data_IF_394539062661
#
_entry.id   IF_394539062661
#
_cell.length_a   1.000
_cell.length_b   1.000
_cell.length_c   1.000
_cell.angle_alpha   90.00
_cell.angle_beta   90.00
_cell.angle_gamma   90.00
#
_symmetry.space_group_name_H-M   'P 1'
#
loop_
_entity.id
_entity.type
_entity.pdbx_description
1 polymer ?
#
# COMPACT_ATOMS: atom_id res chain seq x y z
N UNK A 1 17.03 -12.36 -3.99
CA UNK A 1 17.28 -11.14 -2.90
C UNK A 1 16.97 -9.67 -4.14
N UNK A 2 16.72 -8.55 -3.55
CA UNK A 2 17.14 -7.36 -4.03
C UNK A 2 17.77 -6.25 -2.98
N UNK A 3 17.65 -5.48 -3.96
CA UNK A 3 18.66 -3.92 -3.56
C UNK A 3 17.69 -2.89 -3.59
N UNK A 4 17.14 -2.60 -3.06
CA UNK A 4 16.26 -1.01 -2.90
C UNK A 4 16.78 0.01 -2.29
N UNK A 5 17.45 0.93 -2.80
CA UNK A 5 18.43 1.87 -2.46
C UNK A 5 19.72 1.28 -1.76
N UNK A 6 19.85 2.06 -0.57
CA UNK A 6 20.62 1.32 0.50
C UNK A 6 20.22 -0.03 1.57
N UNK A 7 18.90 -0.64 1.09
CA UNK A 7 17.94 -1.54 1.99
C UNK A 7 18.52 -2.92 1.16
N UNK A 8 18.58 -3.92 1.78
CA UNK A 8 18.63 -4.96 1.08
C UNK A 8 17.63 -5.80 1.69
N UNK A 9 16.63 -6.37 0.51
CA UNK A 9 15.75 -7.74 0.87
C UNK A 9 16.65 -9.44 0.43
N UNK A 10 16.89 -9.71 2.17
CA UNK A 10 17.27 -11.13 2.13
C UNK A 10 16.50 -12.40 0.77
N UNK A 11 17.82 -13.43 1.19
CA UNK A 11 16.73 -14.68 0.39
C UNK A 11 16.15 -15.15 1.72
N UNK A 12 16.44 -14.86 3.02
CA UNK A 12 15.65 -15.90 4.35
C UNK A 12 14.12 -15.30 4.39
N UNK A 13 14.05 -13.90 4.24
CA UNK A 13 13.33 -12.73 4.18
C UNK A 13 12.17 -13.27 3.10
N UNK A 14 12.94 -13.03 2.19
CA UNK A 14 11.64 -13.60 0.96
C UNK A 14 11.55 -15.14 1.11
N UNK A 15 12.17 -16.44 1.32
CA UNK A 15 12.08 -17.59 1.49
C UNK A 15 10.54 -18.25 2.69
N UNK A 16 10.80 -16.82 3.83
CA UNK A 16 10.00 -16.93 4.89
C UNK A 16 8.77 -16.47 4.24
N UNK A 17 8.24 -15.34 3.50
CA UNK A 17 7.45 -14.82 3.12
C UNK A 17 6.82 -15.94 1.88
N UNK A 18 7.73 -16.60 1.04
CA UNK A 18 7.27 -17.51 0.22
C UNK A 18 7.18 -18.54 0.82
N UNK A 19 6.56 -19.13 1.92
CA UNK A 19 6.21 -20.64 3.19
C UNK A 19 4.89 -20.18 3.16
N UNK A 20 4.48 -18.99 3.50
CA UNK A 20 3.77 -18.76 3.78
C UNK A 20 2.18 -18.08 3.14
N UNK A 21 2.85 -18.07 1.40
CA UNK A 21 2.08 -17.66 0.22
C UNK A 21 1.29 -19.03 -0.04
N UNK A 22 -0.03 -18.73 -0.68
CA UNK A 22 -0.93 -20.05 -1.13
C UNK A 22 -0.35 -20.74 -2.42
N UNK A 23 0.25 -20.24 -3.37
CA UNK A 23 1.36 -21.17 -4.37
C UNK A 23 2.45 -20.77 -4.59
N UNK A 24 3.55 -20.81 -3.46
CA UNK A 24 4.97 -20.80 -3.37
C UNK A 24 5.55 -21.52 -4.81
N UNK A 25 5.10 -22.48 -5.87
CA UNK A 25 5.53 -23.04 -7.08
C UNK A 25 5.81 -22.16 -7.86
N UNK A 26 4.81 -21.36 -8.36
CA UNK A 26 4.75 -20.90 -9.17
C UNK A 26 5.35 -19.17 -9.33
N UNK A 27 6.25 -19.51 -10.79
CA UNK A 27 7.59 -18.04 -11.09
C UNK A 27 6.79 -16.74 -11.00
N UNK A 28 5.17 -16.85 -11.48
CA UNK A 28 4.74 -15.45 -11.01
C UNK A 28 3.95 -14.94 -9.98
N UNK A 29 4.07 -15.70 -9.09
CA UNK A 29 3.50 -15.93 -7.66
C UNK A 29 4.63 -15.53 -7.10
N UNK A 30 6.29 -16.05 -7.15
CA UNK A 30 7.72 -15.87 -6.91
C UNK A 30 7.68 -13.89 -6.85
N UNK A 31 7.89 -13.56 -8.44
CA UNK A 31 7.78 -12.38 -8.82
C UNK A 31 7.03 -10.97 -8.22
N UNK A 32 5.86 -11.84 -8.23
CA UNK A 32 4.97 -10.63 -7.40
C UNK A 32 5.36 -10.40 -5.83
N UNK A 33 5.48 -11.58 -5.17
CA UNK A 33 5.95 -11.60 -3.75
C UNK A 33 6.97 -10.83 -3.44
N UNK A 34 7.84 -10.90 -4.53
CA UNK A 34 9.22 -9.91 -4.29
C UNK A 34 8.98 -8.30 -4.27
N UNK A 35 8.03 -8.24 -5.78
CA UNK A 35 7.52 -7.26 -5.91
C UNK A 35 6.91 -6.21 -4.95
N UNK A 36 5.78 -7.17 -4.48
CA UNK A 36 5.14 -6.49 -2.94
C UNK A 36 6.59 -6.45 -1.63
N UNK A 37 7.34 -6.69 -1.63
CA UNK A 37 8.64 -6.33 -0.57
C UNK A 37 8.78 -4.90 -1.01
N UNK A 38 9.44 -5.28 -2.00
CA UNK A 38 9.90 -3.96 -2.64
C UNK A 38 9.07 -2.48 -2.71
N UNK A 39 7.92 -2.53 -2.81
CA UNK A 39 6.85 -1.55 -2.78
C UNK A 39 7.03 -1.15 -1.26
N UNK A 40 6.45 -2.13 -0.15
CA UNK A 40 6.57 -1.99 0.80
C UNK A 40 7.87 -1.26 1.77
N UNK A 41 8.93 -1.94 1.09
CA UNK A 41 10.48 -0.80 2.08
C UNK A 41 10.40 0.36 0.88
N UNK A 42 9.93 0.63 -0.16
CA UNK A 42 9.69 1.90 -0.26
C UNK A 42 9.18 2.40 0.28
N UNK A 43 7.47 2.25 0.74
CA UNK A 43 7.32 2.84 1.74
C UNK A 43 7.36 2.64 2.85
N UNK A 44 8.38 2.05 3.47
CA UNK A 44 9.05 2.09 4.95
C UNK A 44 10.00 3.41 4.41
N UNK A 45 10.66 3.45 3.87
CA UNK A 45 11.66 4.27 3.54
C UNK A 45 11.28 5.89 3.51
N UNK A 46 10.19 5.99 2.53
CA UNK A 46 9.51 7.48 2.87
C UNK A 46 8.58 7.71 3.73
N UNK A 47 8.11 6.50 4.57
CA UNK A 47 7.53 6.70 5.85
C UNK A 47 8.45 7.65 7.20
N UNK A 48 9.61 6.48 6.99
CA UNK A 48 10.65 7.03 7.64
C UNK A 48 11.34 8.59 7.75
N UNK A 49 11.39 8.67 6.49
CA UNK A 49 11.49 9.94 6.06
C UNK A 49 11.09 11.09 6.65
N UNK A 50 9.32 10.80 5.88
CA UNK A 50 8.56 11.58 6.63
C UNK A 50 8.21 12.14 8.11
N UNK A 51 8.44 11.12 8.52
CA UNK A 51 8.54 11.11 10.31
C UNK A 51 9.77 12.15 10.51
N UNK A 52 11.14 11.83 10.47
CA UNK A 52 12.03 12.67 10.68
C UNK A 52 12.34 14.19 10.43
N UNK A 53 11.04 14.23 9.11
CA UNK A 53 11.46 16.04 8.99
C UNK A 53 9.87 16.72 9.32
N UNK A 54 9.51 15.71 10.41
CA UNK A 54 8.47 16.15 10.90
C UNK A 54 8.22 16.10 12.58
N UNK A 55 9.32 15.56 12.66
CA UNK A 55 9.76 15.17 14.52
C UNK A 55 11.56 15.60 14.84
N UNK A 56 11.22 16.50 15.97
CA UNK A 56 12.60 16.88 16.45
C UNK A 56 13.31 15.99 17.76
N UNK A 57 12.40 14.81 17.87
CA UNK A 57 12.51 13.95 18.90
C UNK A 57 12.56 12.34 18.10
N UNK A 58 13.60 11.49 18.48
CA UNK A 58 13.91 10.91 18.22
C UNK A 58 13.07 9.59 19.42
N UNK A 59 12.37 9.38 18.76
CA UNK A 59 11.11 8.38 19.65
C UNK A 59 11.79 6.97 19.45
N UNK A 60 12.62 6.68 20.13
CA UNK A 60 13.20 5.19 20.54
C UNK A 60 12.10 3.92 21.03
N UNK A 61 11.29 3.95 20.31
CA UNK A 61 10.05 2.67 19.92
C UNK A 61 10.45 2.18 18.65
N UNK A 62 10.99 0.71 18.63
CA UNK A 62 10.85 0.06 17.39
C UNK A 62 9.14 -0.12 16.99
N UNK A 63 8.91 0.59 16.61
CA UNK A 63 7.33 0.36 15.83
C UNK A 63 7.27 -0.24 15.23
N UNK A 64 6.57 -1.42 14.65
CA UNK A 64 6.23 -2.56 13.88
C UNK A 64 6.12 -1.35 12.94
N UNK A 65 6.99 -1.91 11.32
CA UNK A 65 7.04 -1.21 10.16
C UNK A 65 5.67 -0.91 9.46
N UNK A 66 4.57 -2.22 9.84
CA UNK A 66 3.08 -1.91 9.37
C UNK A 66 2.67 -0.70 10.01
N UNK A 67 2.81 -0.55 11.39
CA UNK A 67 2.38 0.78 12.12
C UNK A 67 2.63 2.65 11.58
N UNK A 68 3.91 2.09 10.96
CA UNK A 68 4.86 3.01 10.36
C UNK A 68 4.08 3.52 9.21
N UNK A 69 4.13 2.77 8.53
CA UNK A 69 3.60 2.92 6.93
C UNK A 69 1.89 3.30 7.05
N UNK A 70 1.24 2.71 8.05
CA UNK A 70 -0.16 3.03 7.95
C UNK A 70 -0.15 4.15 8.01
N UNK A 71 0.04 4.58 9.41
CA UNK A 71 0.57 6.01 9.68
C UNK A 71 0.74 7.07 8.68
N UNK A 72 2.13 6.77 7.51
CA UNK A 72 2.17 7.28 6.65
C UNK A 72 1.01 7.14 5.32
N UNK A 73 0.57 6.52 5.16
CA UNK A 73 -0.33 6.73 4.25
C UNK A 73 -1.68 7.17 4.58
N UNK A 74 -2.15 6.99 6.09
CA UNK A 74 -3.25 8.00 6.47
C UNK A 74 -3.14 9.21 5.98
N UNK A 75 -1.67 9.94 6.84
CA UNK A 75 -1.59 11.28 7.06
C UNK A 75 -1.10 11.93 5.64
N UNK A 76 -0.53 11.46 4.46
CA UNK A 76 0.41 11.74 3.48
C UNK A 76 -0.58 11.63 2.11
N UNK A 77 -1.61 10.45 2.04
CA UNK A 77 -1.97 10.21 1.04
C UNK A 77 -3.66 10.65 0.90
N UNK A 78 -4.43 9.31 2.34
CA UNK A 78 -5.89 9.66 2.31
C UNK A 78 -5.96 10.50 2.93
N UNK A 79 -5.23 11.47 3.74
CA UNK A 79 -5.63 12.99 3.95
C UNK A 79 -6.08 14.38 2.51
N UNK A 80 -5.84 13.31 1.41
CA UNK A 80 -5.47 14.49 -0.09
C UNK A 80 -7.24 13.55 -1.02
N UNK A 81 -7.48 12.79 0.50
CA UNK A 81 -9.35 11.89 -0.84
C UNK A 81 -10.19 12.92 -0.31
N UNK A 82 -10.62 13.33 -1.22
CA UNK A 82 -12.06 14.34 -0.97
C UNK A 82 -13.06 13.34 -2.01
N UNK A 83 -14.34 12.76 -1.12
CA UNK A 83 -15.55 12.41 -1.44
C UNK A 83 -16.47 13.60 -2.10
N UNK A 84 -16.36 14.16 -3.25
CA UNK A 84 -17.82 15.10 -3.05
C UNK A 84 -19.48 14.56 -3.04
N UNK A 85 -20.38 14.78 -2.47
CA UNK A 85 -21.33 14.37 -2.34
C UNK A 85 -22.45 13.37 -3.86
N UNK A 86 -22.05 14.59 -4.32
CA UNK A 86 -22.53 14.06 -5.95
C UNK A 86 -22.00 12.67 -6.74
N UNK A 87 -20.54 12.59 -5.62
CA UNK A 87 -19.78 10.96 -6.56
C UNK A 87 -20.57 9.76 -5.56
N UNK A 88 -21.28 10.34 -4.17
CA UNK A 88 -22.06 9.37 -3.34
C UNK A 88 -23.26 9.30 -3.91
N UNK A 89 -24.17 10.19 -4.30
CA UNK A 89 -25.20 10.30 -4.98
C UNK A 89 -25.27 9.11 -6.68
N UNK A 90 -23.97 9.67 -7.33
CA UNK A 90 -24.00 8.84 -8.71
C UNK A 90 -23.62 7.70 -8.44
N UNK A 91 -22.99 7.08 -7.32
CA UNK A 91 -22.72 5.88 -7.47
C UNK A 91 -23.86 4.72 -6.42
N UNK A 92 -24.73 5.42 -5.99
CA UNK A 92 -26.06 5.00 -5.44
C UNK A 92 -26.91 4.71 -6.21
N UNK A 93 -27.17 5.72 -7.41
CA UNK A 93 -27.87 5.34 -8.44
C UNK A 93 -27.55 4.49 -9.57
N UNK A 94 -26.43 4.48 -9.59
CA UNK A 94 -25.70 3.63 -10.93
C UNK A 94 -25.67 2.09 -10.21
N UNK A 95 -25.68 1.95 -8.74
CA UNK A 95 -25.59 0.31 -7.91
C UNK A 95 -27.31 0.43 -7.26
N UNK A 96 -28.14 1.00 -7.43
CA UNK A 96 -29.70 0.32 -6.73
C UNK A 96 -29.79 -0.81 -6.67
N UNK A 97 -29.45 -1.82 -7.33
CA UNK A 97 -29.90 -2.94 -7.54
C UNK A 97 -29.20 -3.41 -5.96
N UNK A 98 -27.97 -2.81 -5.43
CA UNK A 98 -27.73 -3.28 -4.23
C UNK A 98 -27.87 -3.17 -3.02
N UNK A 99 -28.66 -2.06 -3.18
CA UNK A 99 -29.11 -0.77 -2.24
C UNK A 99 -30.61 -1.26 -1.61
N UNK A 100 -30.94 -2.67 -2.95
CA UNK A 100 -32.80 -2.80 -2.51
C UNK A 100 -33.74 -1.40 -1.83
N UNK A 101 -33.85 -1.55 -0.94
CA UNK A 101 -35.16 -0.63 -0.02
C UNK A 101 -34.04 0.58 0.55
N UNK A 102 -33.05 0.32 1.00
CA UNK A 102 -32.12 1.45 1.74
C UNK A 102 -32.25 2.71 1.35
N UNK A 103 -32.62 3.70 1.86
CA UNK A 103 -32.21 4.72 1.82
C UNK A 103 -30.96 5.48 1.19
N UNK A 104 -30.71 6.25 0.86
CA UNK A 104 -29.40 6.78 0.21
C UNK A 104 -28.53 7.07 1.77
N UNK A 105 -29.53 8.07 2.99
CA UNK A 105 -29.04 8.19 4.07
C UNK A 105 -28.59 7.54 4.80
N UNK A 106 -28.78 6.40 4.68
CA UNK A 106 -28.94 5.04 5.50
C UNK A 106 -27.52 4.03 5.03
N UNK A 107 -27.18 4.14 3.72
CA UNK A 107 -25.91 3.55 3.19
C UNK A 107 -24.84 4.59 2.86
N UNK A 108 -25.01 5.98 2.91
CA UNK A 108 -24.32 7.41 2.46
C UNK A 108 -22.82 6.81 3.09
N UNK A 109 -22.77 6.41 4.31
CA UNK A 109 -21.25 5.86 4.86
C UNK A 109 -20.68 5.09 4.08
N UNK A 110 -21.27 3.95 3.76
CA UNK A 110 -20.59 2.99 3.53
C UNK A 110 -20.11 3.09 2.56
N UNK A 111 -21.06 3.36 1.41
CA UNK A 111 -20.60 4.41 0.03
C UNK A 111 -19.27 5.13 0.18
N UNK A 112 -19.20 5.96 0.97
CA UNK A 112 -18.33 7.12 1.01
C UNK A 112 -16.64 6.08 1.50
N UNK A 113 -17.50 5.36 2.14
CA UNK A 113 -16.05 4.52 2.92
C UNK A 113 -15.28 3.88 1.48
N UNK A 114 -16.68 3.26 0.66
CA UNK A 114 -15.76 2.38 -0.48
C UNK A 114 -15.36 3.45 -1.22
N UNK A 115 -16.16 4.47 -1.73
CA UNK A 115 -15.70 5.31 -2.79
C UNK A 115 -13.72 5.97 -2.24
N UNK A 116 -13.67 6.28 -0.76
CA UNK A 116 -12.65 6.56 -0.06
C UNK A 116 -11.46 5.80 -0.45
N UNK A 117 -11.95 4.24 -0.06
CA UNK A 117 -10.97 2.85 -0.53
C UNK A 117 -10.37 2.62 -1.64
N UNK A 118 -10.94 3.32 -2.74
CA UNK A 118 -11.01 2.89 -4.26
C UNK A 118 -10.30 4.06 -4.14
N UNK A 119 -10.54 5.22 -4.42
CA UNK A 119 -9.38 6.48 -4.44
C UNK A 119 -7.92 6.63 -3.62
N UNK A 120 -7.86 5.34 -2.67
CA UNK A 120 -6.63 4.95 -1.93
C UNK A 120 -5.96 4.48 -2.74
N UNK A 121 -6.47 3.35 -3.22
CA UNK A 121 -5.94 2.29 -3.89
C UNK A 121 -5.02 2.77 -4.97
N UNK A 122 -6.25 3.93 -5.75
CA UNK A 122 -5.55 3.73 -6.87
C UNK A 122 -4.25 5.67 -6.80
N UNK A 123 -4.37 6.46 -5.41
CA UNK A 123 -3.20 7.02 -5.28
C UNK A 123 -2.09 6.68 -4.60
N UNK A 124 -2.57 5.15 -3.85
CA UNK A 124 -1.38 4.98 -3.11
C UNK A 124 -0.64 3.68 -4.87
N UNK A 125 -0.79 3.20 -5.45
CA UNK A 125 -0.55 3.07 -6.84
C UNK A 125 0.35 3.96 -7.49
N UNK A 126 -0.12 4.91 -7.32
CA UNK A 126 0.62 5.90 -8.36
C UNK A 126 1.27 6.48 -7.42
N UNK A 127 1.70 6.60 -6.33
CA UNK A 127 3.02 6.86 -5.09
C UNK A 127 3.91 6.08 -5.37
N UNK A 128 3.82 4.44 -5.08
CA UNK A 128 4.21 3.83 -4.71
C UNK A 128 5.25 3.59 -6.67
N UNK A 129 4.34 4.04 -7.81
CA UNK A 129 5.05 4.00 -9.17
C UNK A 129 5.72 5.47 -9.20
N UNK A 130 5.58 5.87 -8.30
CA UNK A 130 6.44 7.67 -8.25
C UNK A 130 7.81 7.37 -7.51
N UNK A 131 7.81 6.64 -6.62
CA UNK A 131 8.93 5.92 -5.46
C UNK A 131 10.06 5.19 -6.24
N UNK A 132 9.09 3.95 -7.21
CA UNK A 132 9.70 3.18 -7.86
C UNK A 132 10.61 4.18 -9.19
N UNK A 133 10.43 4.79 -9.95
CA UNK A 133 11.08 5.41 -10.91
C UNK A 133 12.05 6.87 -9.96
N UNK A 134 12.08 6.75 -8.82
CA UNK A 134 13.12 7.87 -7.96
C UNK A 134 13.80 6.49 -7.67
N UNK A 135 14.13 5.59 -7.00
CA UNK A 135 14.19 4.51 -6.54
C UNK A 135 15.59 3.44 -7.57
N UNK A 136 17.02 3.59 -6.56
CA UNK A 136 17.72 2.22 -7.54
C UNK A 136 16.95 1.40 -7.16
N UNK A 137 16.72 0.15 -8.11
CA UNK A 137 15.84 -1.37 -7.15
C UNK A 137 17.08 -2.37 -8.36
N UNK A 138 17.75 -3.25 -7.60
CA UNK A 138 18.36 -4.18 -8.43
C UNK A 138 17.89 -5.72 -7.66
N UNK A 139 16.98 -6.50 -8.81
CA UNK A 139 16.46 -7.68 -8.60
C UNK A 139 17.63 -8.97 -8.72
N UNK A 140 18.05 -9.59 -7.94
CA UNK A 140 18.96 -10.63 -8.19
C UNK A 140 18.30 -12.14 -7.75
N UNK A 141 17.28 -12.58 -8.59
CA UNK A 141 17.13 -14.08 -8.75
C UNK A 141 17.82 -15.10 -9.08
N UNK A 142 18.88 -15.86 -8.70
CA UNK A 142 19.77 -16.71 -9.01
C UNK A 142 18.79 -17.55 -9.58
N UNK A 143 18.67 -17.43 -11.39
CA UNK A 143 18.57 -18.81 -11.69
C UNK A 143 19.84 -20.11 -11.81
N UNK A 144 19.85 -20.58 -10.51
CA UNK A 144 20.61 -21.83 -10.35
C UNK A 144 19.41 -22.87 -9.31
N UNK A 145 19.25 -23.86 -10.61
CA UNK A 145 18.74 -24.79 -10.68
C UNK A 145 20.44 -25.79 -10.76
#
# INVERSE_FOLDING_TARGET
MAIVNDDIILLSEFQHVLQTAKDPGSPASRFKLLNNMIDNMLLLNEAKRYRTGASDKPDKIEEDNSIIIGEYIDRRIKALIHVPYEAIENYYQMNLELYRDKDIIDVRDEIEARLVETELRTKLREFIDGLRKKAYIRIQLNEHD
#
